data_IF_473822565460
#
_entry.id   IF_473822565460
#
_cell.length_a   1.000
_cell.length_b   1.000
_cell.length_c   1.000
_cell.angle_alpha   90.00
_cell.angle_beta   90.00
_cell.angle_gamma   90.00
#
_symmetry.space_group_name_H-M   'P 1'
#
loop_
_entity.id
_entity.type
_entity.pdbx_description
1 polymer ?
#
# COMPACT_ATOMS: atom_id res chain seq x y z
N UNK A 1 -10.90 -30.02 29.71
CA UNK A 1 -10.67 -30.09 28.10
C UNK A 1 -10.95 -31.17 27.50
N UNK A 2 -11.63 -31.00 25.93
CA UNK A 2 -12.12 -31.91 25.64
C UNK A 2 -11.15 -32.05 24.16
N UNK A 3 -11.33 -33.28 23.54
CA UNK A 3 -10.87 -33.58 21.68
C UNK A 3 -12.14 -33.94 21.26
N UNK A 4 -12.69 -33.08 19.93
CA UNK A 4 -13.70 -33.47 18.81
C UNK A 4 -12.83 -33.42 17.60
N UNK A 5 -13.08 -34.10 16.47
CA UNK A 5 -13.13 -34.19 15.13
C UNK A 5 -11.47 -32.96 15.11
N UNK A 6 -10.43 -33.65 15.69
CA UNK A 6 -9.29 -32.72 15.81
C UNK A 6 -8.84 -31.34 15.92
N UNK A 7 -9.71 -30.95 16.58
CA UNK A 7 -9.71 -29.93 17.95
C UNK A 7 -9.68 -30.08 19.40
N UNK A 8 -8.53 -29.87 20.27
CA UNK A 8 -8.56 -29.31 20.97
C UNK A 8 -9.70 -28.09 21.89
N UNK A 9 -10.80 -28.42 22.76
CA UNK A 9 -10.98 -27.32 23.37
C UNK A 9 -10.94 -27.01 24.87
N UNK A 10 -10.58 -25.93 25.52
CA UNK A 10 -10.30 -25.37 26.22
C UNK A 10 -11.78 -25.08 27.46
N UNK A 11 -12.05 -25.21 28.74
CA UNK A 11 -13.13 -24.22 28.91
C UNK A 11 -13.02 -23.41 29.43
N UNK A 12 -13.19 -21.75 29.48
CA UNK A 12 -12.98 -20.46 30.31
C UNK A 12 -13.40 -20.21 31.66
N UNK A 13 -14.41 -21.25 31.98
CA UNK A 13 -15.65 -21.46 32.74
C UNK A 13 -16.53 -20.52 32.51
N UNK A 14 -16.90 -20.34 31.42
CA UNK A 14 -18.20 -19.87 30.79
C UNK A 14 -18.69 -20.79 29.12
N UNK A 15 -17.52 -20.77 28.57
CA UNK A 15 -17.80 -21.77 27.23
C UNK A 15 -16.53 -22.54 26.99
N UNK A 16 -16.74 -23.46 26.04
CA UNK A 16 -16.02 -24.22 25.33
C UNK A 16 -15.20 -23.25 24.47
N UNK A 17 -14.36 -23.15 24.66
CA UNK A 17 -13.92 -22.35 23.12
C UNK A 17 -12.39 -23.66 22.70
N UNK A 18 -13.25 -23.52 20.91
CA UNK A 18 -11.59 -24.07 20.55
C UNK A 18 -10.09 -23.89 20.78
N UNK A 19 -8.71 -24.56 21.01
CA UNK A 19 -7.80 -24.39 21.25
C UNK A 19 -7.42 -24.97 19.32
N UNK A 20 -7.99 -23.94 18.50
CA UNK A 20 -7.09 -23.75 17.56
C UNK A 20 -6.49 -23.28 18.04
N UNK A 21 -4.81 -23.81 17.42
CA UNK A 21 -3.77 -23.45 17.83
C UNK A 21 -3.49 -22.76 16.42
N UNK A 22 -3.71 -21.21 16.82
CA UNK A 22 -3.91 -20.22 15.86
C UNK A 22 -2.34 -20.18 15.17
N UNK A 23 -1.51 -20.53 14.88
CA UNK A 23 -0.10 -20.87 14.14
C UNK A 23 -0.32 -22.08 13.04
N UNK A 24 -1.50 -23.29 13.19
CA UNK A 24 -2.04 -23.55 12.45
C UNK A 24 -3.10 -23.92 10.89
N UNK A 25 -3.37 -22.48 11.26
CA UNK A 25 -4.07 -21.57 9.75
C UNK A 25 -3.22 -20.85 9.10
N UNK A 26 -3.88 -21.21 7.81
CA UNK A 26 -3.19 -20.62 6.28
C UNK A 26 -3.12 -19.40 6.69
N UNK A 27 -1.84 -18.52 6.85
CA UNK A 27 -1.60 -17.31 6.86
C UNK A 27 -1.63 -17.16 8.46
N UNK A 28 -1.55 -18.05 9.07
CA UNK A 28 -0.60 -17.40 10.61
C UNK A 28 1.09 -17.49 10.85
N UNK A 29 1.22 -17.43 11.63
CA UNK A 29 2.74 -17.28 12.25
C UNK A 29 3.59 -18.96 11.53
N UNK A 30 2.99 -19.82 12.27
CA UNK A 30 3.11 -21.36 11.91
C UNK A 30 2.99 -21.51 10.79
N UNK A 31 2.16 -21.36 10.09
CA UNK A 31 1.52 -22.03 8.96
C UNK A 31 1.15 -20.98 7.93
N UNK A 32 2.29 -20.39 7.51
CA UNK A 32 2.66 -18.65 6.53
C UNK A 32 2.01 -18.68 5.07
N UNK A 33 1.28 -18.38 4.31
CA UNK A 33 1.20 -18.37 2.95
C UNK A 33 2.53 -18.25 2.06
N UNK A 34 2.21 -18.30 0.69
CA UNK A 34 3.85 -17.45 0.27
C UNK A 34 2.65 -16.07 -0.70
N UNK A 35 1.67 -15.88 -0.07
CA UNK A 35 1.27 -14.31 -0.74
C UNK A 35 -0.39 -14.07 -0.38
N UNK A 36 -0.87 -13.03 0.34
CA UNK A 36 -2.48 -12.90 0.83
C UNK A 36 -3.19 -13.35 -0.52
N UNK A 37 -3.03 -13.35 -1.63
CA UNK A 37 -3.71 -14.22 -2.87
C UNK A 37 -3.88 -15.64 -2.60
N UNK A 38 -3.01 -16.59 -2.09
CA UNK A 38 -2.68 -17.57 -1.64
C UNK A 38 -3.71 -17.74 -0.78
N UNK A 39 -3.41 -16.90 0.18
CA UNK A 39 -3.96 -17.18 1.64
C UNK A 39 -5.68 -17.08 1.92
N UNK A 40 -6.19 -15.89 0.25
CA UNK A 40 -7.49 -15.89 -0.42
C UNK A 40 -8.08 -17.14 -1.05
N UNK A 41 -7.15 -17.46 -1.49
CA UNK A 41 -7.66 -18.32 -2.47
C UNK A 41 -8.16 -20.10 -1.33
N UNK A 42 -7.27 -20.17 -0.12
CA UNK A 42 -7.21 -21.25 0.30
C UNK A 42 -8.31 -20.83 1.33
N UNK A 43 -8.39 -19.86 2.15
CA UNK A 43 -9.68 -19.40 3.15
C UNK A 43 -10.57 -18.31 2.52
N UNK A 44 -11.61 -19.03 1.69
CA UNK A 44 -12.66 -17.94 1.59
C UNK A 44 -13.51 -17.00 2.24
N UNK A 45 -13.26 -17.31 3.65
CA UNK A 45 -13.53 -16.43 4.52
C UNK A 45 -12.73 -14.98 4.77
N UNK A 46 -11.88 -15.66 4.40
CA UNK A 46 -10.52 -13.93 4.59
C UNK A 46 -10.95 -13.18 4.09
N UNK A 47 -11.02 -12.08 5.77
CA UNK A 47 -11.14 -11.06 5.54
C UNK A 47 -9.72 -9.65 5.79
N UNK A 48 -9.97 -8.56 5.36
CA UNK A 48 -9.36 -8.10 5.78
C UNK A 48 -8.27 -7.59 7.01
N UNK A 49 -7.16 -8.04 7.02
CA UNK A 49 -6.20 -7.85 8.14
C UNK A 49 -4.79 -8.68 7.90
N UNK A 50 -4.11 -8.41 9.27
CA UNK A 50 -2.63 -8.90 9.25
C UNK A 50 -2.66 -10.47 8.88
N UNK A 51 -1.91 -10.58 8.24
CA UNK A 51 -1.49 -12.16 8.11
C UNK A 51 0.03 -12.20 7.89
N UNK A 52 0.61 -14.25 8.01
CA UNK A 52 2.03 -13.89 8.34
C UNK A 52 1.90 -14.32 6.35
N UNK A 53 3.20 -13.83 5.51
CA UNK A 53 3.74 -14.63 4.74
C UNK A 53 5.44 -15.18 4.58
N UNK A 54 5.22 -16.01 3.34
CA UNK A 54 6.79 -16.23 3.17
C UNK A 54 7.45 -16.21 2.29
N UNK A 55 8.40 -16.21 1.52
CA UNK A 55 9.10 -15.69 0.22
C UNK A 55 9.84 -17.52 -0.26
N UNK A 56 10.29 -18.03 1.09
CA UNK A 56 10.80 -18.90 0.67
C UNK A 56 10.83 -19.98 1.63
N UNK A 57 10.58 -20.41 3.07
CA UNK A 57 10.57 -21.23 4.10
C UNK A 57 9.56 -20.50 5.35
N UNK A 58 8.99 -21.29 6.04
CA UNK A 58 8.06 -21.42 6.97
C UNK A 58 9.11 -20.15 8.30
N UNK A 59 10.03 -20.57 8.64
CA UNK A 59 11.15 -19.84 9.36
C UNK A 59 11.35 -18.54 9.49
N UNK A 60 10.97 -18.25 8.07
CA UNK A 60 11.25 -17.03 7.52
C UNK A 60 10.11 -15.90 7.24
N UNK A 61 8.40 -16.57 7.89
CA UNK A 61 7.73 -16.05 7.81
C UNK A 61 7.65 -14.57 8.43
N UNK A 62 7.17 -12.99 7.57
CA UNK A 62 6.69 -11.97 8.12
C UNK A 62 5.51 -11.29 7.98
N UNK A 63 4.71 -10.36 9.05
CA UNK A 63 4.19 -10.09 8.69
C UNK A 63 3.88 -9.52 7.50
N UNK A 64 2.20 -9.07 7.05
CA UNK A 64 1.64 -8.59 6.16
C UNK A 64 0.19 -8.03 6.05
N UNK A 65 -0.24 -7.06 5.90
CA UNK A 65 -1.53 -6.10 5.59
C UNK A 65 -2.17 -6.98 3.89
N UNK A 66 -3.65 -7.57 4.25
CA UNK A 66 -3.86 -8.74 3.47
C UNK A 66 -5.11 -7.76 2.77
N UNK A 67 -5.33 -7.29 1.98
CA UNK A 67 -6.66 -6.93 1.30
C UNK A 67 -7.34 -8.12 0.66
N UNK A 68 -8.24 -8.46 1.02
CA UNK A 68 -9.26 -9.68 0.76
C UNK A 68 -10.45 -8.96 0.36
N UNK A 69 -10.59 -7.95 0.72
CA UNK A 69 -11.84 -7.42 0.00
C UNK A 69 -12.24 -6.32 -1.14
N UNK A 70 -11.10 -6.03 -2.04
CA UNK A 70 -10.35 -5.06 -2.61
C UNK A 70 -12.01 -5.21 -3.91
N UNK A 71 -12.46 -4.98 -4.01
CA UNK A 71 -13.78 -4.56 -5.28
C UNK A 71 -13.53 -5.01 -6.61
N UNK A 72 -12.76 -5.81 -7.00
CA UNK A 72 -12.22 -6.22 -8.37
C UNK A 72 -11.43 -7.53 -8.59
N UNK A 73 -10.36 -7.81 -7.62
CA UNK A 73 -9.76 -8.80 -7.31
C UNK A 73 -9.17 -8.63 -6.42
N UNK A 74 -9.92 -9.87 -5.17
CA UNK A 74 -8.99 -9.83 -3.65
C UNK A 74 -7.51 -10.39 -3.40
N UNK A 75 -7.75 -10.14 -2.00
CA UNK A 75 -5.89 -10.94 -2.01
C UNK A 75 -4.61 -10.02 -1.98
N UNK A 76 -4.80 -8.41 -2.02
CA UNK A 76 -3.58 -8.17 -2.24
C UNK A 76 -2.38 -7.69 -1.25
N UNK A 77 -1.06 -7.80 -1.12
CA UNK A 77 -0.40 -8.05 -0.26
C UNK A 77 0.52 -6.25 -0.31
N UNK A 78 0.29 -5.98 0.90
CA UNK A 78 0.81 -4.97 1.27
C UNK A 78 2.30 -4.56 1.50
N UNK A 79 3.21 -4.21 0.36
CA UNK A 79 4.99 -4.00 0.60
C UNK A 79 5.68 -2.80 0.73
N UNK A 80 4.59 -1.76 0.85
CA UNK A 80 5.27 -0.26 1.16
C UNK A 80 4.10 0.67 1.36
N UNK A 81 4.31 1.46 2.20
CA UNK A 81 3.45 2.13 3.07
C UNK A 81 3.64 3.80 3.44
N UNK A 82 3.21 4.81 2.73
CA UNK A 82 3.91 6.17 2.70
C UNK A 82 2.97 6.82 4.11
N UNK A 83 2.81 7.63 4.80
CA UNK A 83 2.61 7.91 6.04
C UNK A 83 2.60 9.96 5.83
N UNK A 84 1.73 10.10 5.66
CA UNK A 84 1.95 12.01 5.67
C UNK A 84 2.06 12.58 6.91
N UNK A 85 3.23 13.71 6.98
CA UNK A 85 4.25 14.17 8.18
C UNK A 85 5.21 13.17 9.13
N UNK A 86 5.53 12.38 8.51
CA UNK A 86 6.71 11.51 8.73
C UNK A 86 7.70 12.41 7.82
N UNK A 87 8.93 12.62 9.33
CA UNK A 87 10.23 13.09 8.66
C UNK A 87 11.14 12.25 8.11
N UNK A 88 10.84 11.55 7.32
CA UNK A 88 11.55 10.44 6.74
C UNK A 88 11.79 10.45 5.08
N UNK A 89 12.75 10.41 4.60
CA UNK A 89 12.44 10.77 3.12
C UNK A 89 12.20 9.49 2.10
N UNK A 90 11.00 9.90 1.17
CA UNK A 90 10.21 8.59 0.52
C UNK A 90 11.04 7.78 -0.16
N UNK A 91 11.18 8.13 -1.13
CA UNK A 91 12.40 7.77 -2.18
C UNK A 91 13.28 6.75 -1.53
N UNK A 92 14.21 7.14 -0.98
CA UNK A 92 15.22 6.74 -0.18
C UNK A 92 14.94 5.98 0.65
N UNK A 93 13.81 5.50 1.47
CA UNK A 93 13.43 4.70 2.10
C UNK A 93 12.85 3.72 1.25
N UNK A 94 12.41 3.74 0.40
CA UNK A 94 11.37 2.81 -1.19
C UNK A 94 12.92 2.04 -1.32
N UNK A 95 14.23 2.66 -1.97
CA UNK A 95 15.37 2.45 -2.95
C UNK A 95 16.07 1.30 -1.66
N UNK A 96 16.28 2.13 -0.57
CA UNK A 96 17.60 1.44 0.54
C UNK A 96 17.39 -0.08 0.43
N UNK A 97 18.23 -0.85 0.79
CA UNK A 97 18.86 -2.28 0.78
C UNK A 97 18.11 -2.16 2.09
N UNK A 98 17.83 -1.97 3.04
CA UNK A 98 17.24 -2.32 4.07
C UNK A 98 15.54 -2.50 4.01
N UNK A 99 14.71 -2.74 4.87
CA UNK A 99 13.69 -2.91 5.08
C UNK A 99 12.98 -2.01 6.18
N UNK A 100 12.15 -1.22 6.31
CA UNK A 100 11.25 -0.33 7.02
C UNK A 100 10.24 -0.62 8.02
N UNK A 101 10.32 -0.98 9.29
CA UNK A 101 8.85 -1.12 10.04
C UNK A 101 8.51 -2.56 9.55
N UNK A 102 9.15 -3.85 8.87
CA UNK A 102 8.49 -4.87 8.26
C UNK A 102 7.81 -5.93 9.75
N UNK A 103 8.67 -5.69 11.19
CA UNK A 103 8.21 -6.73 11.59
C UNK A 103 7.12 -5.69 12.84
N UNK A 104 6.74 -4.28 12.65
CA UNK A 104 5.92 -3.77 13.52
C UNK A 104 4.53 -3.88 13.09
N UNK A 105 3.83 -4.31 13.46
CA UNK A 105 2.41 -4.82 13.13
C UNK A 105 1.66 -3.55 12.98
N UNK A 106 1.66 -2.57 13.98
CA UNK A 106 1.14 -1.14 13.89
C UNK A 106 1.37 -0.76 12.64
N UNK A 107 2.14 -0.71 11.93
CA UNK A 107 2.87 -0.06 10.53
C UNK A 107 1.98 -0.65 9.50
N UNK A 108 1.27 -2.05 9.44
CA UNK A 108 0.80 -2.45 8.85
C UNK A 108 -0.91 -2.05 8.85
N UNK A 109 -1.16 -1.00 9.83
CA UNK A 109 -2.75 -0.31 10.18
C UNK A 109 -2.99 0.43 8.64
N UNK A 110 -3.87 0.39 8.37
CA UNK A 110 -4.01 1.30 6.92
C UNK A 110 -4.11 2.93 7.26
N UNK A 111 -4.24 3.18 8.50
CA UNK A 111 -4.59 4.64 9.37
C UNK A 111 -2.69 5.05 9.06
N UNK A 112 -2.92 6.34 9.36
CA UNK A 112 -1.62 7.20 10.23
C UNK A 112 -1.22 7.08 11.20
N UNK A 113 -2.27 6.45 12.15
CA UNK A 113 -1.53 5.91 13.43
C UNK A 113 -0.15 5.71 13.74
N UNK A 114 0.59 4.99 13.17
CA UNK A 114 1.69 4.92 13.11
C UNK A 114 2.65 5.28 12.21
N UNK A 115 3.67 6.13 13.18
CA UNK A 115 4.44 7.66 12.58
C UNK A 115 5.80 7.29 11.96
N UNK A 116 5.37 6.18 11.15
CA UNK A 116 7.14 5.70 10.38
C UNK A 116 6.40 5.19 8.87
N UNK A 117 7.34 5.02 7.76
CA UNK A 117 7.12 4.67 6.45
C UNK A 117 7.32 2.97 6.90
N UNK A 118 5.85 2.14 6.17
CA UNK A 118 6.59 0.79 6.02
C UNK A 118 7.05 0.35 4.40
N UNK A 119 8.06 -0.72 4.85
CA UNK A 119 8.74 -1.36 3.48
C UNK A 119 9.04 -3.05 4.07
N UNK A 120 8.55 -3.93 3.09
CA UNK A 120 9.02 -5.16 3.92
C UNK A 120 10.18 -5.75 2.42
N UNK A 121 10.75 -6.90 2.72
CA UNK A 121 11.31 -7.72 1.54
C UNK A 121 11.02 -7.99 0.64
N UNK A 122 9.41 -7.97 0.31
CA UNK A 122 9.10 -8.00 -1.20
C UNK A 122 9.18 -6.72 -2.48
N UNK A 123 9.84 -5.55 -1.68
CA UNK A 123 10.32 -4.42 -2.75
C UNK A 123 11.53 -4.50 -3.12
N UNK A 124 12.58 -5.49 -2.01
CA UNK A 124 13.88 -5.88 -2.35
C UNK A 124 13.75 -6.98 -3.41
N UNK A 125 12.81 -8.36 -3.22
CA UNK A 125 13.24 -9.29 -3.96
C UNK A 125 11.46 -9.28 -4.32
N UNK A 126 11.87 -8.68 -5.58
CA UNK A 126 10.25 -7.86 -6.50
C UNK A 126 10.75 -9.10 -7.12
N UNK A 127 11.67 -9.74 -7.70
CA UNK A 127 11.47 -10.64 -9.26
C UNK A 127 11.46 -11.83 -8.53
N UNK A 128 11.57 -11.77 -7.23
CA UNK A 128 11.14 -13.45 -6.78
C UNK A 128 9.81 -13.73 -6.11
N UNK A 129 8.98 -12.42 -5.81
CA UNK A 129 7.93 -12.55 -5.60
C UNK A 129 7.11 -12.39 -6.43
N UNK A 130 7.38 -12.51 -8.04
CA UNK A 130 6.51 -12.58 -9.12
C UNK A 130 5.44 -12.01 -9.01
N UNK A 131 5.27 -10.83 -8.74
CA UNK A 131 3.73 -10.14 -9.01
C UNK A 131 3.49 -10.16 -9.85
N UNK A 132 2.18 -10.56 -10.06
CA UNK A 132 1.34 -10.16 -11.58
C UNK A 132 0.44 -8.82 -11.94
N UNK A 133 0.28 -8.06 -10.97
CA UNK A 133 -0.05 -7.25 -10.72
C UNK A 133 0.46 -6.11 -9.43
N UNK A 134 0.57 -4.35 -9.28
CA UNK A 134 0.53 -4.09 -8.70
C UNK A 134 -0.27 -3.34 -8.62
N UNK A 135 -0.70 -2.57 -7.33
CA UNK A 135 -1.38 -1.45 -6.98
C UNK A 135 -1.13 0.10 -5.92
N UNK A 136 -1.62 1.32 -6.10
CA UNK A 136 -1.90 2.12 -5.16
C UNK A 136 -3.22 2.13 -4.43
N UNK A 137 -3.03 2.23 -3.39
CA UNK A 137 -4.35 2.57 -2.48
C UNK A 137 -4.04 3.67 -2.05
N UNK A 138 -4.75 4.92 -1.78
CA UNK A 138 -5.01 5.78 -1.13
C UNK A 138 -6.20 5.77 -0.33
N UNK A 139 -5.72 5.94 1.41
CA UNK A 139 -6.84 5.83 2.82
C UNK A 139 -6.67 6.87 3.38
N UNK A 140 -7.92 7.90 3.20
CA UNK A 140 -8.51 9.05 4.25
C UNK A 140 -9.04 8.23 5.44
N UNK A 141 -8.86 8.74 6.27
CA UNK A 141 -9.26 8.20 7.45
C UNK A 141 -9.37 6.79 7.84
N UNK A 142 -8.83 5.48 7.06
CA UNK A 142 -9.25 4.66 7.25
C UNK A 142 -10.23 4.00 5.78
N UNK A 143 -10.43 4.99 5.22
CA UNK A 143 -11.25 4.35 3.72
C UNK A 143 -10.30 4.50 2.85
N UNK A 144 -10.48 3.77 1.69
CA UNK A 144 -9.76 3.37 0.28
C UNK A 144 -10.84 4.62 -0.26
N UNK A 145 -9.76 6.10 -1.02
CA UNK A 145 -10.73 6.73 -1.75
C UNK A 145 -10.40 6.65 -2.72
N UNK A 146 -9.22 6.45 -3.56
CA UNK A 146 -8.81 6.32 -4.58
C UNK A 146 -7.87 5.20 -4.98
N UNK A 147 -7.32 4.59 -6.12
CA UNK A 147 -6.48 3.57 -6.50
C UNK A 147 -6.54 3.16 -7.92
N UNK A 148 -5.19 3.23 -7.99
CA UNK A 148 -4.67 2.44 -9.96
C UNK A 148 -3.93 1.42 -9.65
N UNK A 149 -4.18 0.42 -10.89
CA UNK A 149 -3.60 -0.62 -10.71
C UNK A 149 -2.76 -0.80 -11.77
N UNK A 150 -1.49 -1.44 -11.87
CA UNK A 150 -0.49 -1.55 -13.12
C UNK A 150 -0.36 -3.50 -13.53
N UNK A 151 -0.03 -3.40 -14.46
CA UNK A 151 0.47 -4.97 -14.95
C UNK A 151 2.24 -4.75 -14.25
N UNK A 152 2.40 -5.64 -13.60
CA UNK A 152 3.52 -5.99 -12.66
C UNK A 152 4.48 -7.07 -13.08
N UNK A 153 3.97 -7.95 -14.66
CA UNK A 153 4.97 -9.13 -15.23
C UNK A 153 5.83 -8.16 -15.81
N UNK A 154 6.98 -8.82 -15.88
CA UNK A 154 8.41 -8.46 -15.60
C UNK A 154 8.82 -6.86 -15.57
N UNK A 155 8.64 -6.19 -14.14
CA UNK A 155 9.28 -5.00 -13.99
C UNK A 155 10.01 -5.22 -12.51
N UNK A 156 10.38 -4.40 -12.63
CA UNK A 156 11.30 -4.27 -11.41
C UNK A 156 10.73 -3.44 -10.52
N UNK A 157 11.11 -3.61 -8.64
CA UNK A 157 10.56 -2.54 -8.23
C UNK A 157 10.64 -1.05 -8.15
N UNK A 158 11.43 -0.44 -9.63
CA UNK A 158 10.91 0.84 -10.11
C UNK A 158 10.49 1.37 -11.07
N UNK A 159 10.04 0.39 -11.98
CA UNK A 159 9.01 0.54 -13.19
C UNK A 159 7.95 0.04 -13.19
N UNK A 160 7.31 -0.28 -11.81
CA UNK A 160 5.88 -1.34 -12.19
C UNK A 160 5.24 0.45 -12.28
N UNK A 161 5.48 0.85 -11.36
CA UNK A 161 4.53 2.38 -11.42
C UNK A 161 5.15 3.29 -12.63
N UNK A 162 4.52 2.71 -13.79
CA UNK A 162 4.11 3.89 -14.76
C UNK A 162 3.09 3.97 -15.59
N UNK A 163 3.31 4.70 -16.41
CA UNK A 163 1.89 4.79 -17.67
C UNK A 163 1.87 3.74 -18.27
N UNK A 164 2.85 2.96 -19.21
CA UNK A 164 2.85 1.98 -19.88
C UNK A 164 2.46 0.86 -19.03
N UNK A 165 2.51 0.77 -17.85
CA UNK A 165 1.78 -0.42 -16.92
C UNK A 165 0.64 -0.35 -16.34
N UNK A 166 -0.10 0.59 -16.94
CA UNK A 166 -1.13 1.26 -16.05
C UNK A 166 -2.43 0.36 -16.49
N UNK A 167 -3.59 -0.68 -15.67
CA UNK A 167 -4.41 -1.37 -16.07
C UNK A 167 -5.52 -0.46 -15.61
N UNK A 168 -6.05 0.33 -14.80
CA UNK A 168 -6.93 0.83 -14.32
C UNK A 168 -6.76 1.84 -13.43
N UNK A 169 -7.93 2.43 -12.78
CA UNK A 169 -7.48 3.92 -12.20
C UNK A 169 -9.20 4.06 -11.65
N UNK A 170 -9.04 4.68 -10.47
CA UNK A 170 -10.37 5.46 -10.57
C UNK A 170 -10.51 6.89 -10.52
N UNK A 171 -9.43 7.42 -11.41
CA UNK A 171 -9.22 8.42 -12.25
C UNK A 171 -9.96 8.20 -13.23
N UNK A 172 -10.91 8.70 -14.29
CA UNK A 172 -11.88 8.24 -15.38
C UNK A 172 -10.81 8.87 -16.75
N UNK A 173 -10.35 10.17 -16.38
CA UNK A 173 -9.38 10.43 -17.62
C UNK A 173 -7.85 10.14 -17.56
N UNK A 174 -7.72 9.35 -16.32
CA UNK A 174 -5.82 8.94 -16.49
C UNK A 174 -5.67 8.36 -17.69
N UNK A 175 -6.14 7.48 -18.45
CA UNK A 175 -6.07 6.69 -19.56
C UNK A 175 -6.01 7.89 -21.17
N UNK A 176 -6.88 8.42 -21.00
CA UNK A 176 -6.90 9.55 -22.17
C UNK A 176 -6.09 10.87 -22.19
N UNK A 177 -5.85 11.45 -20.47
CA UNK A 177 -5.15 12.54 -20.55
C UNK A 177 -3.51 12.38 -20.95
N UNK A 178 -3.11 13.30 -21.39
CA UNK A 178 -1.60 13.30 -21.34
C UNK A 178 -0.85 12.84 -20.03
N UNK A 179 -0.12 11.76 -20.06
CA UNK A 179 1.17 12.02 -18.68
C UNK A 179 2.24 12.48 -18.92
N UNK A 180 3.12 13.53 -18.29
CA UNK A 180 4.53 13.89 -18.04
C UNK A 180 5.22 13.34 -17.47
N UNK A 181 4.96 13.43 -16.22
CA UNK A 181 5.93 12.53 -14.56
C UNK A 181 5.03 11.38 -14.25
N UNK A 182 5.23 10.51 -14.57
CA UNK A 182 4.83 9.04 -13.76
C UNK A 182 5.87 8.32 -13.12
N UNK A 183 6.33 8.40 -12.49
CA UNK A 183 7.25 7.69 -11.43
C UNK A 183 7.55 7.49 -10.42
N UNK A 184 8.27 6.21 -9.59
CA UNK A 184 8.43 6.54 -8.03
C UNK A 184 9.49 7.40 -7.71
N UNK A 185 10.60 8.06 -8.14
CA UNK A 185 11.35 9.17 -8.02
C UNK A 185 10.96 10.11 -8.31
N UNK A 186 9.57 10.20 -9.25
CA UNK A 186 9.02 11.51 -9.74
C UNK A 186 10.18 12.94 -10.26
N UNK A 187 9.81 14.28 -9.73
CA UNK A 187 10.98 14.88 -10.37
C UNK A 187 11.04 16.08 -8.98
N UNK A 188 12.12 16.64 -8.63
CA UNK A 188 12.19 17.57 -7.94
C UNK A 188 11.64 17.25 -6.44
N UNK A 189 12.38 15.94 -6.03
CA UNK A 189 11.69 15.10 -4.92
C UNK A 189 10.54 15.51 -4.88
N UNK A 190 9.71 15.09 -5.81
CA UNK A 190 8.37 14.69 -5.58
C UNK A 190 7.98 13.55 -5.74
N UNK A 191 7.79 12.57 -5.04
CA UNK A 191 8.17 10.58 -5.11
C UNK A 191 6.55 10.60 -5.47
N UNK A 192 6.50 9.19 -5.90
CA UNK A 192 5.10 8.79 -6.59
C UNK A 192 4.25 9.76 -7.31
N UNK A 193 4.85 10.23 -7.92
CA UNK A 193 4.28 11.42 -8.49
C UNK A 193 3.53 11.12 -10.23
N UNK A 194 2.18 11.33 -10.34
CA UNK A 194 1.35 11.34 -11.78
C UNK A 194 0.84 12.70 -11.48
N UNK A 195 1.69 13.44 -12.93
CA UNK A 195 1.12 14.57 -13.42
C UNK A 195 0.55 14.45 -14.75
N UNK A 196 -0.48 15.37 -15.18
CA UNK A 196 -0.31 15.25 -16.47
C UNK A 196 0.24 16.52 -17.05
N UNK A 197 0.21 18.16 -16.52
CA UNK A 197 0.83 18.56 -17.41
C UNK A 197 1.78 19.46 -16.06
N UNK A 198 3.22 20.01 -16.54
CA UNK A 198 4.57 20.57 -15.40
C UNK A 198 4.54 21.84 -16.13
N UNK A 199 3.51 22.92 -16.21
CA UNK A 199 4.03 24.22 -16.23
C UNK A 199 4.01 25.23 -15.37
N UNK A 200 5.15 24.79 -14.51
CA UNK A 200 4.91 25.37 -13.35
C UNK A 200 4.22 25.19 -12.14
N UNK A 201 4.99 25.92 -11.11
CA UNK A 201 4.09 25.92 -10.00
C UNK A 201 2.39 26.05 -10.16
N UNK A 202 2.23 27.58 -10.76
CA UNK A 202 0.64 28.24 -11.20
C UNK A 202 -0.48 27.09 -11.74
N UNK A 203 0.35 26.04 -12.60
CA UNK A 203 -0.03 25.04 -13.55
C UNK A 203 -0.33 24.06 -13.25
N UNK A 204 1.03 23.64 -12.38
CA UNK A 204 0.92 22.04 -12.06
C UNK A 204 -0.20 21.66 -11.79
N UNK A 205 -0.55 19.98 -12.92
CA UNK A 205 -1.91 19.57 -12.52
C UNK A 205 -1.38 18.04 -13.27
N UNK A 206 -2.12 17.20 -11.97
CA UNK A 206 -2.09 15.59 -11.52
C UNK A 206 -3.27 15.32 -10.84
N UNK A 207 -2.85 13.98 -10.41
CA UNK A 207 -3.78 12.78 -9.72
C UNK A 207 -3.80 12.52 -8.28
N UNK A 208 -2.08 12.57 -8.49
CA UNK A 208 -0.99 12.62 -6.93
C UNK A 208 0.14 12.75 -6.94
N UNK A 209 0.74 13.22 -6.24
CA UNK A 209 1.92 13.26 -6.14
C UNK A 209 2.06 13.29 -3.98
N UNK A 210 3.42 12.81 -3.56
CA UNK A 210 3.98 13.00 -2.47
C UNK A 210 4.99 14.28 -2.76
N UNK A 211 4.22 15.42 -1.80
CA UNK A 211 5.11 16.61 -1.74
C UNK A 211 6.40 16.69 -1.43
N UNK A 212 7.51 17.82 -2.16
CA UNK A 212 8.80 18.26 -1.37
C UNK A 212 7.83 19.88 -0.80
N UNK A 213 9.16 20.90 -1.28
CA UNK A 213 8.62 22.02 -0.39
C UNK A 213 9.05 22.91 -1.26
N UNK A 214 8.77 22.73 -2.53
CA UNK A 214 9.10 23.93 -3.77
C UNK A 214 8.01 25.06 -3.79
N UNK A 215 6.50 24.66 -4.50
CA UNK A 215 5.88 25.60 -4.48
C UNK A 215 4.87 25.37 -3.41
N UNK A 216 4.01 26.82 -3.66
CA UNK A 216 3.27 27.27 -2.57
C UNK A 216 1.86 26.15 -2.12
N UNK A 217 1.24 25.57 -3.28
CA UNK A 217 0.95 24.46 -2.87
C UNK A 217 0.91 23.09 -2.40
N UNK A 218 2.50 23.06 -2.05
CA UNK A 218 3.15 22.24 -1.58
C UNK A 218 3.58 22.81 0.29
N UNK A 219 3.82 23.56 0.17
CA UNK A 219 4.77 24.46 1.50
C UNK A 219 3.38 25.48 2.31
N UNK A 220 2.25 25.09 2.20
CA UNK A 220 0.84 25.58 2.59
C UNK A 220 0.93 24.09 3.70
N UNK A 221 2.11 23.30 3.74
CA UNK A 221 1.40 21.94 4.73
C UNK A 221 2.61 21.89 5.89
N UNK A 222 3.72 22.94 5.46
CA UNK A 222 4.57 23.08 6.64
C UNK A 222 3.79 23.06 8.14
N UNK A 223 4.78 22.34 9.14
CA UNK A 223 5.82 22.02 8.81
C UNK A 223 5.82 20.47 8.63
N UNK A 224 4.35 19.95 8.09
CA UNK A 224 4.23 18.40 7.75
C UNK A 224 5.10 18.15 6.75
N UNK A 225 5.81 17.11 6.54
CA UNK A 225 6.87 16.49 5.38
C UNK A 225 5.76 15.81 4.97
N UNK A 226 5.93 14.83 3.46
CA UNK A 226 5.90 14.17 2.65
C UNK A 226 4.10 13.87 2.59
N UNK A 227 3.55 15.02 2.23
CA UNK A 227 2.17 15.04 2.49
C UNK A 227 1.63 14.65 1.47
N UNK A 228 0.82 13.48 0.79
CA UNK A 228 0.27 12.99 0.24
C UNK A 228 -0.88 14.22 -0.22
N UNK A 229 -0.45 14.20 -1.56
CA UNK A 229 -1.69 15.17 -2.26
C UNK A 229 -2.71 14.12 -3.47
N UNK A 230 -3.47 14.40 -3.80
CA UNK A 230 -4.28 13.61 -4.72
C UNK A 230 -5.61 14.45 -5.23
N UNK A 231 -6.13 14.37 -6.49
CA UNK A 231 -7.17 14.57 -6.96
C UNK A 231 -8.77 14.18 -6.20
N UNK A 232 -9.72 14.60 -5.76
CA UNK A 232 -11.06 14.43 -4.96
C UNK A 232 -11.54 14.42 -6.34
N UNK A 233 -11.21 14.98 -7.64
CA UNK A 233 -12.20 14.82 -8.73
C UNK A 233 -12.47 13.31 -9.50
N UNK A 234 -13.25 13.28 -10.18
CA UNK A 234 -13.31 11.93 -11.46
C UNK A 234 -12.27 11.83 -12.37
N UNK A 235 -11.14 13.22 -12.03
CA UNK A 235 -10.03 13.06 -13.07
C UNK A 235 -8.99 14.34 -12.54
N UNK A 236 -8.31 14.31 -13.21
CA UNK A 236 -6.98 15.32 -12.50
C UNK A 236 -7.13 16.84 -11.91
N UNK A 237 -6.78 17.95 -11.14
CA UNK A 237 -6.49 18.46 -10.63
C UNK A 237 -5.44 19.58 -11.04
N UNK A 238 -5.56 21.14 -10.82
CA UNK A 238 -4.65 21.88 -10.74
C UNK A 238 -4.62 21.96 -8.95
N UNK A 239 -3.05 22.01 -8.49
CA UNK A 239 -2.79 21.89 -7.21
C UNK A 239 -3.10 22.57 -6.48
N UNK A 240 -3.25 24.07 -7.32
CA UNK A 240 -3.85 25.38 -6.45
C UNK A 240 -5.17 25.23 -6.12
N UNK A 241 -6.07 24.15 -6.72
CA UNK A 241 -7.30 24.12 -6.40
C UNK A 241 -7.24 23.29 -5.12
N UNK A 242 -7.67 24.26 -4.03
CA UNK A 242 -7.17 23.16 -2.61
C UNK A 242 -8.47 22.46 -2.27
N UNK A 243 -9.81 22.66 -2.67
CA UNK A 243 -10.79 22.55 -2.27
C UNK A 243 -10.47 21.14 -3.00
N UNK A 244 -10.30 21.00 -4.27
CA UNK A 244 -10.44 19.89 -5.34
C UNK A 244 -9.19 18.84 -5.06
N UNK A 245 -8.02 19.23 -4.30
CA UNK A 245 -6.96 18.38 -3.78
C UNK A 245 -7.28 18.12 -2.14
N UNK A 246 -7.34 17.03 -1.75
CA UNK A 246 -7.01 16.71 -0.31
C UNK A 246 -5.61 16.29 0.32
N UNK A 247 -4.90 16.30 1.54
CA UNK A 247 -4.29 15.54 2.30
C UNK A 247 -4.90 14.05 2.59
N UNK A 248 -4.35 13.13 2.07
CA UNK A 248 -4.54 12.17 2.56
C UNK A 248 -3.67 11.84 4.06
N UNK A 249 -4.78 11.78 4.85
CA UNK A 249 -4.48 11.48 6.52
C UNK A 249 -4.19 9.90 6.88
N UNK A 250 -4.23 9.30 5.63
CA UNK A 250 -3.79 8.19 6.06
C UNK A 250 -2.76 7.23 5.14
N UNK A 251 -2.39 6.01 5.00
CA UNK A 251 -1.31 5.35 4.10
C UNK A 251 -1.52 5.54 2.74
N UNK A 252 -0.74 5.90 1.40
CA UNK A 252 -0.32 5.11 0.44
C UNK A 252 0.02 3.50 0.65
N UNK A 253 -0.66 2.42 0.56
CA UNK A 253 -0.15 1.55 0.35
C UNK A 253 -0.42 0.61 -0.84
#
# INVERSE_FOLDING_TARGET
MKFTTGKIFVCDGKEWKALQYEESSLGSRGYPGFSCKEIKTGLKDAANGIYWITLSDFKNAFPVYCDMAAGGKPGWTMVFKVVSGVDKKVYPTYVSPQTSSEKNMAALDVTSKHKDHYKNRIVLKWSDFGALEARVALYAGGQLVKEVSFNAQKTNNLNWFSASKLIDSSWKDMKSEPKNIFSIPGQHNRNFFINSRYGGCPNDVGWMVITSNYCKWETRFLPRKNVILYSKLSGHTNWNQYSKSTINNGGVG
#
